data_IF_196532262109
#
_entry.id   IF_196532262109
#
_cell.length_a   1.000
_cell.length_b   1.000
_cell.length_c   1.000
_cell.angle_alpha   90.00
_cell.angle_beta   90.00
_cell.angle_gamma   90.00
#
_symmetry.space_group_name_H-M   'P 1'
#
loop_
_entity.id
_entity.type
_entity.pdbx_description
1 polymer ?
#
# COMPACT_ATOMS: atom_id res chain seq x y z
N UNK A 1 1.93 20.17 18.75
CA UNK A 1 1.77 20.26 17.22
C UNK A 1 0.74 19.54 16.27
N UNK A 2 0.36 19.83 15.24
CA UNK A 2 -1.58 19.86 15.28
C UNK A 2 -1.43 18.36 14.09
N UNK A 3 -2.69 17.65 14.30
CA UNK A 3 -2.68 16.60 13.29
C UNK A 3 -2.46 17.10 11.75
N UNK A 4 -1.77 16.11 11.29
CA UNK A 4 -1.15 15.99 9.93
C UNK A 4 -1.64 14.61 9.22
N UNK A 5 -2.80 14.29 9.40
CA UNK A 5 -3.05 12.59 8.90
C UNK A 5 -3.11 12.58 7.35
N UNK A 6 -2.32 12.28 7.07
CA UNK A 6 -2.61 12.26 5.43
C UNK A 6 -3.10 11.06 5.15
N UNK A 7 -4.15 11.57 4.20
CA UNK A 7 -5.48 11.11 3.53
C UNK A 7 -5.02 9.90 2.47
N UNK A 8 -5.66 8.93 2.31
CA UNK A 8 -5.47 8.09 1.37
C UNK A 8 -5.92 7.84 0.23
N UNK A 9 -6.03 8.36 -0.68
CA UNK A 9 -6.35 8.27 -1.99
C UNK A 9 -6.83 7.30 -3.17
N UNK A 10 -5.89 6.37 -2.67
CA UNK A 10 -5.94 4.80 -3.41
C UNK A 10 -5.22 5.00 -4.85
N UNK A 11 -5.15 3.61 -5.40
CA UNK A 11 -4.36 3.04 -6.32
C UNK A 11 -4.70 4.11 -7.53
N UNK A 12 -5.40 3.87 -7.98
CA UNK A 12 -6.38 4.93 -8.57
C UNK A 12 -5.30 6.34 -9.42
N UNK A 13 -5.48 7.20 -7.71
CA UNK A 13 -4.63 8.23 -8.30
C UNK A 13 -3.06 7.96 -8.21
N UNK A 14 -2.39 6.69 -7.62
CA UNK A 14 -0.77 6.32 -8.33
C UNK A 14 -1.05 6.02 -10.42
N UNK A 15 -1.78 5.60 -10.03
CA UNK A 15 -2.07 4.68 -11.87
C UNK A 15 -1.36 5.60 -12.28
N UNK A 16 -2.47 7.27 -12.38
CA UNK A 16 -2.11 7.95 -13.05
C UNK A 16 -1.24 8.63 -13.80
N UNK A 17 0.24 8.15 -12.74
CA UNK A 17 1.41 8.56 -13.61
C UNK A 17 2.04 7.39 -13.62
N UNK A 18 2.26 6.15 -12.62
CA UNK A 18 2.79 4.96 -12.15
C UNK A 18 2.79 3.71 -12.91
N UNK A 19 1.49 3.88 -14.29
CA UNK A 19 1.62 3.12 -14.96
C UNK A 19 2.08 2.71 -16.29
N UNK A 20 3.33 3.12 -16.23
CA UNK A 20 4.16 3.49 -17.51
C UNK A 20 5.81 2.30 -16.95
N UNK A 21 6.50 1.86 -17.88
CA UNK A 21 7.39 1.19 -17.70
C UNK A 21 8.90 2.35 -17.15
N UNK A 22 8.73 3.92 -17.72
CA UNK A 22 9.65 4.96 -17.62
C UNK A 22 9.29 5.01 -15.81
N UNK A 23 8.01 4.61 -15.49
CA UNK A 23 8.12 4.52 -13.67
C UNK A 23 8.01 3.42 -13.13
N UNK A 24 8.91 2.16 -13.25
CA UNK A 24 9.02 0.77 -13.02
C UNK A 24 7.96 0.30 -13.29
N UNK A 25 6.86 0.65 -14.21
CA UNK A 25 5.30 -0.14 -14.16
C UNK A 25 4.42 -0.82 -12.55
N UNK A 26 4.62 0.40 -11.56
CA UNK A 26 4.27 -0.24 -10.15
C UNK A 26 3.01 -0.04 -9.97
N UNK A 27 2.19 0.35 -10.84
CA UNK A 27 0.77 -0.28 -11.20
C UNK A 27 0.42 -1.36 -11.24
N UNK A 28 0.75 -2.09 -12.71
CA UNK A 28 0.66 -2.74 -13.18
C UNK A 28 1.39 -4.41 -12.20
N UNK A 29 2.58 -3.92 -11.66
CA UNK A 29 3.03 -4.73 -11.00
C UNK A 29 2.21 -5.41 -9.58
N UNK A 30 1.94 -4.33 -9.18
CA UNK A 30 1.05 -4.28 -8.07
C UNK A 30 -0.34 -4.45 -8.25
N UNK A 31 -1.11 -4.33 -9.38
CA UNK A 31 -2.71 -4.88 -9.68
C UNK A 31 -2.43 -6.47 -10.76
N UNK A 32 -1.16 -7.05 -10.59
CA UNK A 32 -0.91 -8.44 -10.93
C UNK A 32 -0.67 -9.05 -9.67
N UNK A 33 -0.56 -8.69 -8.15
CA UNK A 33 -0.12 -9.19 -7.49
C UNK A 33 -1.13 -9.59 -6.34
N UNK A 34 -0.54 -10.64 -5.62
CA UNK A 34 -1.50 -10.99 -4.20
C UNK A 34 -2.28 -9.60 -3.27
N UNK A 35 -1.65 -8.75 -3.39
CA UNK A 35 -1.71 -7.25 -2.43
C UNK A 35 -3.14 -7.11 -3.17
N UNK A 36 -2.89 -6.67 -4.34
CA UNK A 36 -4.25 -6.11 -5.30
C UNK A 36 -5.37 -7.33 -4.85
N UNK A 37 -5.05 -8.63 -4.59
CA UNK A 37 -5.92 -9.86 -4.54
C UNK A 37 -6.10 -10.09 -3.35
N UNK A 38 -6.21 -9.12 -2.00
CA UNK A 38 -5.56 -9.90 -0.97
C UNK A 38 -7.34 -10.32 -0.35
N UNK A 39 -8.22 -9.55 -0.43
CA UNK A 39 -9.89 -9.78 -0.68
C UNK A 39 -9.85 -11.08 -0.94
N UNK A 40 -9.48 -11.75 -2.28
CA UNK A 40 -10.11 -13.01 -2.80
C UNK A 40 -9.74 -14.40 -1.94
N UNK A 41 -8.76 -14.27 -0.87
CA UNK A 41 -8.27 -15.16 0.09
C UNK A 41 -9.23 -15.24 1.01
N UNK A 42 -10.10 -14.25 1.75
CA UNK A 42 -11.23 -14.72 3.09
C UNK A 42 -12.41 -14.81 2.26
N UNK A 43 -12.93 -15.60 3.15
CA UNK A 43 -14.22 -16.39 2.87
C UNK A 43 -15.59 -16.14 4.35
N UNK A 44 -16.76 -15.93 3.49
CA UNK A 44 -17.62 -15.83 4.05
C UNK A 44 -17.45 -14.76 5.00
N UNK A 45 -17.73 -14.91 6.21
CA UNK A 45 -17.42 -13.42 7.60
C UNK A 45 -15.82 -13.32 7.38
N UNK A 46 -14.87 -13.77 7.22
CA UNK A 46 -13.85 -13.50 7.42
C UNK A 46 -13.66 -11.92 6.10
N UNK A 47 -14.54 -11.54 5.58
CA UNK A 47 -14.07 -10.36 4.72
C UNK A 47 -14.78 -9.39 5.14
N UNK A 48 -15.31 -9.52 6.32
CA UNK A 48 -16.39 -8.06 7.32
C UNK A 48 -15.68 -8.23 8.70
N UNK A 49 -14.99 -9.18 8.76
CA UNK A 49 -14.09 -8.85 10.26
C UNK A 49 -12.49 -8.57 10.74
N UNK A 50 -12.81 -7.25 11.12
CA UNK A 50 -11.86 -6.15 11.19
C UNK A 50 -10.38 -7.06 11.83
N UNK A 51 -10.56 -8.11 12.20
CA UNK A 51 -9.10 -8.43 12.36
C UNK A 51 -8.68 -8.99 11.02
N UNK A 52 -9.45 -9.60 10.20
CA UNK A 52 -8.84 -9.71 8.82
C UNK A 52 -8.64 -8.77 8.18
N UNK A 53 -9.35 -7.46 7.82
CA UNK A 53 -8.98 -6.55 7.46
C UNK A 53 -8.01 -5.38 7.26
N UNK A 54 -7.81 -5.54 9.06
CA UNK A 54 -6.23 -4.81 9.18
C UNK A 54 -5.01 -5.20 7.97
N UNK A 55 -5.39 -6.89 7.61
CA UNK A 55 -3.90 -7.33 7.28
C UNK A 55 -4.29 -7.17 5.46
N UNK A 56 -5.67 -7.25 4.91
CA UNK A 56 -5.96 -7.45 3.70
C UNK A 56 -6.94 -6.90 3.05
N UNK A 57 -6.99 -5.62 3.66
CA UNK A 57 -7.16 -4.53 3.07
C UNK A 57 -6.91 -2.79 3.82
N UNK A 58 -5.96 -1.61 2.82
CA UNK A 58 -5.89 -0.23 3.43
C UNK A 58 -6.82 -0.13 3.75
N UNK A 59 -7.98 -0.04 3.34
CA UNK A 59 -9.18 0.68 3.83
C UNK A 59 -9.51 0.12 5.28
N UNK A 60 -9.51 -1.29 5.55
CA UNK A 60 -9.64 -1.85 7.30
C UNK A 60 -8.62 -1.89 7.62
N UNK A 61 -7.45 -1.01 7.45
CA UNK A 61 -6.56 -0.85 7.87
C UNK A 61 -6.49 0.24 8.81
N UNK A 62 -6.69 1.27 8.03
CA UNK A 62 -7.08 3.06 8.26
C UNK A 62 -8.42 3.15 9.16
N UNK A 63 -8.30 5.03 9.51
CA UNK A 63 -9.37 5.13 10.14
C UNK A 63 -10.30 5.62 9.21
N UNK A 64 -11.14 5.20 9.22
CA UNK A 64 -12.26 5.87 8.24
C UNK A 64 -12.26 7.00 7.58
N UNK A 65 -12.17 8.20 8.79
CA UNK A 65 -12.08 9.85 8.29
C UNK A 65 -10.87 10.19 7.05
N UNK A 66 -9.81 9.08 7.13
CA UNK A 66 -8.65 9.15 6.58
C UNK A 66 -8.82 8.55 5.53
N UNK A 67 -10.01 8.04 4.75
CA UNK A 67 -10.07 7.24 3.14
C UNK A 67 -10.68 8.40 2.01
N UNK A 68 -10.05 8.24 1.61
CA UNK A 68 -10.82 9.54 0.24
C UNK A 68 -11.30 8.73 -0.50
N UNK A 69 -10.88 7.65 -0.79
CA UNK A 69 -11.46 6.82 -1.88
C UNK A 69 -11.28 5.47 -1.69
N UNK A 70 -10.30 4.94 -0.66
CA UNK A 70 -9.75 3.63 -1.04
C UNK A 70 -11.25 2.50 -0.85
N UNK A 71 -11.52 1.86 -1.63
CA UNK A 71 -12.68 0.77 -0.56
C UNK A 71 -11.70 -0.50 -0.23
N UNK A 72 -12.95 -1.33 0.54
CA UNK A 72 -12.20 -2.69 1.26
C UNK A 72 -11.55 -3.70 -0.19
N UNK A 73 -12.37 -3.65 -1.29
CA UNK A 73 -12.25 -4.54 -2.41
C UNK A 73 -10.82 -4.34 -3.09
N UNK A 74 -9.99 -3.02 -3.16
CA UNK A 74 -8.65 -2.72 -3.44
C UNK A 74 -7.86 -3.52 -2.68
N UNK A 75 -7.78 -4.28 -1.45
CA UNK A 75 -6.81 -5.10 -1.06
C UNK A 75 -6.08 -4.24 -0.23
N UNK A 76 -4.85 -4.85 0.00
CA UNK A 76 -3.40 -3.84 0.13
C UNK A 76 -2.90 -3.27 -0.94
N UNK A 77 -3.59 -2.15 -1.04
CA UNK A 77 -3.68 -0.60 -2.17
C UNK A 77 -1.86 -0.08 -1.94
N UNK A 78 -1.46 0.31 -2.94
CA UNK A 78 -0.04 1.40 -2.51
C UNK A 78 0.33 1.95 -1.35
N UNK A 79 -0.94 2.45 -0.61
CA UNK A 79 -0.37 3.33 0.65
C UNK A 79 -0.55 2.36 2.01
N UNK A 80 -0.76 1.55 1.61
CA UNK A 80 -0.64 0.61 3.03
C UNK A 80 1.06 0.50 2.99
N UNK A 81 2.06 0.55 1.92
CA UNK A 81 3.67 0.68 1.95
C UNK A 81 4.00 2.04 2.36
N UNK A 82 3.26 2.53 1.39
CA UNK A 82 3.51 3.84 0.99
C UNK A 82 3.33 5.19 2.12
N UNK A 83 2.35 4.83 3.04
CA UNK A 83 1.69 6.00 3.87
C UNK A 83 0.41 6.96 2.40
N UNK A 84 -0.01 7.59 3.41
CA UNK A 84 -1.30 8.10 2.83
C UNK A 84 -0.68 9.40 2.02
N UNK A 85 -1.50 9.20 0.58
CA UNK A 85 -1.05 9.90 -1.00
C UNK A 85 -1.17 11.37 -0.91
N UNK A 86 -2.17 11.70 -0.13
CA UNK A 86 -2.83 12.92 -0.02
C UNK A 86 -2.45 14.18 -0.53
N UNK A 87 -1.16 14.38 0.14
CA UNK A 87 0.08 15.39 -0.10
C UNK A 87 1.27 15.07 -0.67
N UNK A 88 1.70 13.83 -1.38
CA UNK A 88 2.60 13.59 -2.03
C UNK A 88 2.07 13.34 -3.80
N UNK A 89 1.12 12.95 -3.86
CA UNK A 89 0.48 12.65 -5.49
C UNK A 89 0.53 13.79 -6.41
N UNK A 90 0.38 15.26 -6.07
CA UNK A 90 0.60 15.61 -6.63
C UNK A 90 2.39 16.07 -7.49
N UNK A 91 2.28 16.12 -8.72
CA UNK A 91 3.36 15.99 -9.53
C UNK A 91 4.61 17.34 -9.07
N UNK A 92 4.35 17.86 -8.31
CA UNK A 92 4.89 19.47 -8.27
C UNK A 92 5.77 18.67 -6.64
N UNK A 93 5.54 17.88 -5.83
CA UNK A 93 6.17 17.18 -4.84
C UNK A 93 6.36 15.76 -5.55
N UNK A 94 5.88 15.12 -6.05
CA UNK A 94 6.35 13.67 -6.06
C UNK A 94 7.52 13.33 -7.02
N UNK A 95 7.80 14.51 -7.61
CA UNK A 95 9.66 14.64 -8.57
C UNK A 95 10.40 14.89 -7.42
N UNK A 96 10.41 15.05 -6.03
CA UNK A 96 11.55 15.16 -5.49
C UNK A 96 11.11 14.76 -3.76
N UNK A 97 11.97 13.62 -4.06
CA UNK A 97 11.74 12.54 -2.96
C UNK A 97 11.77 12.78 -1.41
N UNK A 98 12.61 14.12 -1.29
CA UNK A 98 12.52 14.69 0.33
C UNK A 98 11.30 15.21 0.40
N UNK A 99 10.94 16.32 -0.84
CA UNK A 99 9.31 16.66 -0.46
C UNK A 99 8.06 16.04 -0.35
N UNK A 100 8.11 14.75 -1.36
CA UNK A 100 6.95 13.62 -0.90
C UNK A 100 7.42 12.92 0.57
N UNK A 101 8.50 12.79 1.33
CA UNK A 101 9.11 11.75 2.35
C UNK A 101 8.19 13.23 3.60
N UNK A 102 8.71 14.52 3.59
CA UNK A 102 8.06 15.09 4.43
C UNK A 102 6.60 15.66 4.01
N UNK A 103 5.75 14.95 3.27
CA UNK A 103 4.26 15.47 3.05
C UNK A 103 3.75 13.90 2.84
N UNK A 104 4.01 12.67 3.48
CA UNK A 104 3.44 11.30 3.88
C UNK A 104 4.49 10.45 3.49
N UNK A 105 5.02 10.41 2.31
CA UNK A 105 5.74 9.05 1.87
C UNK A 105 6.56 8.50 2.66
N UNK A 106 6.11 6.90 2.48
CA UNK A 106 7.10 6.25 3.67
C UNK A 106 7.47 5.34 2.51
N UNK A 107 8.79 5.18 2.79
CA UNK A 107 9.65 4.23 2.37
C UNK A 107 9.36 2.42 2.79
N UNK A 108 8.55 1.78 2.37
CA UNK A 108 8.71 0.49 2.87
C UNK A 108 10.02 -0.32 3.18
N UNK A 109 10.18 -0.44 4.57
CA UNK A 109 11.69 -1.75 5.14
C UNK A 109 11.04 -2.75 5.65
N UNK A 110 11.72 -3.75 6.26
CA UNK A 110 10.94 -5.10 6.95
C UNK A 110 9.82 -5.03 7.57
N UNK A 111 9.71 -3.25 9.04
CA UNK A 111 8.63 -3.41 9.88
C UNK A 111 7.39 -3.01 8.87
N UNK A 112 7.46 -2.60 7.46
CA UNK A 112 6.32 -2.54 6.91
C UNK A 112 5.59 -3.77 6.30
N UNK A 113 6.85 -4.76 6.14
CA UNK A 113 6.33 -6.32 5.73
C UNK A 113 5.45 -6.94 6.90
N UNK A 114 6.39 -7.13 7.84
CA UNK A 114 5.98 -7.94 9.30
C UNK A 114 5.08 -6.80 9.63
N UNK A 115 4.27 -6.39 9.85
CA UNK A 115 3.01 -5.74 10.09
C UNK A 115 1.89 -6.40 9.85
N UNK A 116 1.83 -7.01 8.58
CA UNK A 116 0.80 -7.97 8.49
C UNK A 116 1.77 -10.12 8.79
N UNK A 117 2.62 -9.53 8.03
CA UNK A 117 3.27 -10.70 7.45
C UNK A 117 4.02 -11.93 8.72
N UNK A 118 3.29 -11.69 10.19
CA UNK A 118 3.61 -12.19 11.43
C UNK A 118 2.57 -13.40 11.83
N UNK A 119 2.54 -13.74 13.29
CA UNK A 119 2.19 -14.47 14.10
C UNK A 119 0.02 -14.07 14.11
N UNK A 120 -0.18 -13.14 13.85
CA UNK A 120 -1.33 -12.61 14.28
C UNK A 120 -2.29 -13.49 13.29
N UNK A 121 -1.99 -13.27 12.10
CA UNK A 121 -2.31 -14.02 10.98
C UNK A 121 -2.44 -15.56 11.27
N UNK A 122 -3.38 -16.19 11.34
CA UNK A 122 -4.10 -17.57 11.75
C UNK A 122 -3.49 -18.70 10.71
N UNK A 123 -2.83 -17.77 9.40
CA UNK A 123 -2.31 -19.35 8.20
C UNK A 123 -0.64 -18.55 8.24
N UNK A 124 0.28 -18.01 9.36
CA UNK A 124 1.25 -17.53 9.06
C UNK A 124 1.97 -18.66 9.19
N UNK A 125 2.90 -18.86 8.46
CA UNK A 125 3.77 -20.32 7.86
C UNK A 125 5.17 -19.55 8.11
N UNK A 126 5.81 -18.68 8.32
CA UNK A 126 7.17 -17.65 8.16
C UNK A 126 6.96 -16.77 6.83
N UNK A 127 8.07 -16.07 7.00
CA UNK A 127 8.06 -15.07 6.33
C UNK A 127 9.23 -14.37 6.17
N UNK A 128 9.82 -14.93 4.88
CA UNK A 128 11.27 -14.24 4.38
C UNK A 128 10.98 -13.04 3.27
N UNK A 129 11.58 -11.71 4.05
CA UNK A 129 11.69 -10.99 3.85
C UNK A 129 12.36 -10.88 2.59
N UNK A 130 13.46 -10.90 2.69
CA UNK A 130 14.44 -11.01 1.24
C UNK A 130 13.48 -11.28 0.11
N UNK A 131 13.26 -11.98 -0.43
CA UNK A 131 12.71 -13.50 -1.40
C UNK A 131 11.44 -12.46 -1.79
N UNK A 132 10.52 -12.03 -0.85
CA UNK A 132 9.32 -11.50 -0.82
C UNK A 132 9.23 -10.11 -1.41
N UNK A 133 10.14 -9.28 -0.82
CA UNK A 133 10.44 -7.84 -1.05
C UNK A 133 10.96 -7.91 -2.66
N UNK A 134 11.29 -9.08 -3.48
CA UNK A 134 11.98 -9.23 -4.88
C UNK A 134 10.88 -9.34 -5.50
N UNK A 135 10.09 -9.87 -5.30
CA UNK A 135 8.88 -10.17 -6.21
C UNK A 135 7.91 -8.93 -5.96
N UNK A 136 8.21 -8.11 -5.42
CA UNK A 136 6.90 -6.54 -5.36
C UNK A 136 8.02 -5.57 -5.86
N UNK A 137 8.92 -5.34 -6.13
CA UNK A 137 10.13 -4.42 -6.10
C UNK A 137 9.93 -4.33 -7.62
N UNK A 138 9.19 -2.18 -7.51
CA UNK A 138 8.93 -1.78 -9.08
C UNK A 138 9.98 -0.74 -8.77
N UNK A 139 11.09 -0.72 -8.66
CA UNK A 139 11.95 0.99 -8.55
C UNK A 139 12.08 1.34 -10.15
N UNK A 140 11.82 2.96 -9.70
CA UNK A 140 11.81 3.72 -10.86
C UNK A 140 13.12 3.32 -11.01
N UNK A 141 13.42 3.10 -12.65
CA UNK A 141 14.51 2.99 -13.67
C UNK A 141 15.50 4.22 -13.30
N UNK A 142 16.82 3.84 -13.47
CA UNK A 142 17.58 4.64 -13.42
C UNK A 142 17.81 5.03 -14.97
N UNK A 143 17.59 6.23 -15.29
CA UNK A 143 18.20 6.82 -16.55
C UNK A 143 19.81 7.16 -16.50
#
# INVERSE_FOLDING_TARGET
>A
MTAQDFEYVGAKKCKMCHNKPATGDQYKKWADSKHAHAMESLKGDEAKDPKCLKCHSTAGSVKSDLIVTLTVEEGVSCESCHGGGSKYFPNAIMKDKEKAKANGLKIPDEKTCIACHNAESPHFKGFNYKEAKEKIAHPTPKV
#
